data_IF_039988546745
#
_entry.id   IF_039988546745
#
_cell.length_a   1.000
_cell.length_b   1.000
_cell.length_c   1.000
_cell.angle_alpha   90.00
_cell.angle_beta   90.00
_cell.angle_gamma   90.00
#
_symmetry.space_group_name_H-M   'P 1'
#
loop_
_entity.id
_entity.type
_entity.pdbx_description
1 polymer ?
#
# COMPACT_ATOMS: atom_id res chain seq x y z
N UNK A 1 12.06 2.93 14.54
CA UNK A 1 10.94 4.09 14.11
C UNK A 1 11.49 4.91 12.78
N UNK A 2 12.83 5.11 12.14
CA UNK A 2 12.95 5.05 10.35
C UNK A 2 12.87 3.85 9.87
N UNK A 3 12.73 2.67 10.20
CA UNK A 3 12.27 1.95 9.62
C UNK A 3 10.93 1.73 8.74
N UNK A 4 9.94 1.79 9.80
CA UNK A 4 8.01 2.58 9.44
C UNK A 4 8.36 3.48 9.21
N UNK A 5 9.03 4.89 8.57
CA UNK A 5 8.74 5.56 7.82
C UNK A 5 9.09 5.42 6.59
N UNK A 6 10.30 4.51 6.11
CA UNK A 6 10.94 4.42 4.85
C UNK A 6 9.65 3.22 4.27
N UNK A 7 9.34 2.21 5.11
CA UNK A 7 8.20 1.14 4.92
C UNK A 7 6.73 2.04 4.74
N UNK A 8 6.30 3.16 4.97
CA UNK A 8 4.82 3.71 4.65
C UNK A 8 5.59 4.65 3.24
N UNK A 9 6.20 5.32 3.21
CA UNK A 9 7.38 5.76 1.56
C UNK A 9 6.86 4.67 0.51
N UNK A 10 7.45 3.48 0.82
CA UNK A 10 7.68 2.40 -0.20
C UNK A 10 6.58 1.73 -0.15
N UNK A 11 5.31 1.62 0.52
CA UNK A 11 3.69 1.05 0.42
C UNK A 11 3.02 2.33 -0.03
N UNK A 12 3.58 3.31 0.60
CA UNK A 12 2.50 4.43 -0.41
C UNK A 12 2.88 4.39 -1.76
N UNK A 13 4.53 4.58 -2.37
CA UNK A 13 4.69 4.60 -3.92
C UNK A 13 4.18 3.42 -4.15
N UNK A 14 4.11 1.97 -3.39
CA UNK A 14 3.38 0.85 -4.71
C UNK A 14 1.64 0.60 -4.84
N UNK A 15 1.27 1.15 -3.59
CA UNK A 15 -0.20 1.75 -3.74
C UNK A 15 -0.41 2.77 -4.72
N UNK A 16 0.34 3.93 -4.98
CA UNK A 16 0.46 4.67 -5.84
C UNK A 16 0.57 4.26 -7.08
N UNK A 17 1.91 3.32 -7.15
CA UNK A 17 2.38 2.49 -8.49
C UNK A 17 1.00 1.51 -8.98
N UNK A 18 0.06 0.83 -8.32
CA UNK A 18 -1.20 -0.07 -8.68
C UNK A 18 -2.40 0.97 -9.46
N UNK A 19 -1.75 2.15 -9.12
CA UNK A 19 -2.77 3.34 -9.73
C UNK A 19 -2.03 4.42 -11.15
N UNK A 20 -1.18 3.96 -11.13
CA UNK A 20 0.05 5.00 -12.14
C UNK A 20 -0.48 4.50 -13.57
N UNK A 21 -0.79 3.24 -13.66
CA UNK A 21 -1.01 2.59 -15.19
C UNK A 21 -2.29 3.36 -15.55
N UNK A 22 -3.07 4.46 -14.96
CA UNK A 22 -4.54 4.80 -14.71
C UNK A 22 -3.98 6.58 -15.76
N UNK A 23 -2.72 6.70 -14.61
CA UNK A 23 -2.52 8.50 -14.94
C UNK A 23 -1.88 8.44 -15.99
N UNK A 24 -1.53 8.73 -17.74
CA UNK A 24 -0.83 8.97 -19.10
C UNK A 24 -0.54 9.67 -18.30
N UNK A 25 -0.29 10.65 -17.47
CA UNK A 25 1.19 11.58 -17.44
C UNK A 25 2.42 11.04 -17.14
N UNK A 26 2.60 9.94 -16.47
CA UNK A 26 4.15 9.47 -16.04
C UNK A 26 4.58 8.15 -17.13
N UNK A 27 3.80 7.88 -17.75
CA UNK A 27 3.50 6.57 -18.44
C UNK A 27 4.72 5.46 -18.38
N UNK A 28 6.05 5.91 -19.38
CA UNK A 28 6.70 4.83 -19.53
C UNK A 28 7.84 3.99 -18.15
N UNK A 29 7.87 5.19 -17.68
CA UNK A 29 8.94 4.77 -16.57
C UNK A 29 7.96 4.29 -15.03
N UNK A 30 7.26 4.78 -14.74
CA UNK A 30 6.25 4.40 -13.85
C UNK A 30 5.63 3.22 -13.93
N UNK A 31 5.27 3.23 -14.90
CA UNK A 31 4.41 1.89 -15.54
C UNK A 31 5.44 0.51 -15.00
N UNK A 32 6.36 0.59 -15.64
CA UNK A 32 7.74 -0.54 -15.31
C UNK A 32 7.78 -0.46 -13.89
N UNK A 33 8.20 0.38 -13.48
CA UNK A 33 8.33 0.39 -12.05
C UNK A 33 7.47 0.04 -11.10
N UNK A 34 6.01 0.30 -11.16
CA UNK A 34 5.00 -0.27 -10.72
C UNK A 34 4.40 -1.64 -11.42
N UNK A 35 4.74 -2.07 -12.10
CA UNK A 35 4.87 -3.28 -12.54
C UNK A 35 6.19 -4.56 -11.55
N UNK A 36 6.80 -3.79 -11.93
CA UNK A 36 7.83 -4.80 -11.14
C UNK A 36 7.84 -4.44 -9.24
N UNK A 37 7.43 -3.37 -8.92
CA UNK A 37 6.74 -3.17 -7.18
C UNK A 37 5.67 -3.95 -7.47
N UNK A 38 4.92 -4.14 -7.88
CA UNK A 38 3.35 -5.28 -7.84
C UNK A 38 4.13 -6.51 -7.69
N UNK A 39 4.99 -6.66 -8.14
CA UNK A 39 5.24 -8.29 -8.52
C UNK A 39 5.58 -8.67 -6.62
N UNK A 40 6.45 -7.88 -5.95
CA UNK A 40 6.27 -7.27 -4.49
C UNK A 40 5.70 -7.03 -3.31
N UNK A 41 4.30 -6.58 -4.50
CA UNK A 41 2.74 -6.07 -3.33
C UNK A 41 2.76 -7.00 -2.13
N UNK A 42 2.84 -8.48 -2.54
CA UNK A 42 2.07 -9.21 -1.26
C UNK A 42 2.89 -9.04 0.18
N UNK A 43 4.50 -9.13 -0.45
CA UNK A 43 5.23 -9.32 0.51
C UNK A 43 5.43 -7.91 1.30
N UNK A 44 5.21 -6.70 0.71
CA UNK A 44 5.56 -5.69 0.99
C UNK A 44 4.39 -5.44 2.04
N UNK A 45 3.13 -5.81 1.88
CA UNK A 45 1.56 -5.50 2.40
C UNK A 45 1.82 -6.33 3.55
N UNK A 46 2.28 -8.01 3.66
CA UNK A 46 2.32 -8.97 4.71
C UNK A 46 3.52 -7.71 5.77
N UNK A 47 4.59 -7.48 5.25
CA UNK A 47 5.81 -6.25 6.49
C UNK A 47 4.93 -5.49 7.24
N UNK A 48 4.18 -4.38 5.85
CA UNK A 48 3.58 -3.55 6.60
C UNK A 48 2.74 -3.75 7.65
N UNK A 49 1.57 -4.45 7.58
CA UNK A 49 0.55 -5.43 8.35
C UNK A 49 1.47 -5.62 9.78
N UNK A 50 2.77 -6.11 9.37
CA UNK A 50 3.76 -6.43 10.88
C UNK A 50 3.98 -5.33 11.73
N UNK A 51 4.50 -4.54 10.53
CA UNK A 51 5.37 -3.35 11.69
C UNK A 51 4.18 -2.40 11.88
N UNK A 52 3.01 -2.35 11.17
CA UNK A 52 1.71 -1.21 11.82
C UNK A 52 0.99 -1.87 12.38
N UNK A 53 1.16 -3.21 13.11
CA UNK A 53 0.77 -3.73 14.02
C UNK A 53 1.48 -3.21 15.32
N UNK A 54 2.75 -3.87 15.29
CA UNK A 54 3.78 -3.43 15.88
C UNK A 54 3.33 -1.91 16.55
N UNK A 55 3.46 -1.08 15.82
CA UNK A 55 3.50 0.38 16.55
C UNK A 55 2.43 0.84 15.72
N UNK A 56 1.00 0.18 16.49
CA UNK A 56 -0.56 0.66 16.24
C UNK A 56 -0.86 1.80 17.01
N UNK A 57 -0.57 2.02 18.17
CA UNK A 57 -0.47 3.04 18.93
C UNK A 57 0.46 4.84 18.67
N UNK A 58 1.25 4.37 17.46
CA UNK A 58 1.54 5.59 16.54
C UNK A 58 0.63 5.96 15.49
N UNK A 59 0.83 7.09 14.82
CA UNK A 59 -0.19 7.38 13.59
C UNK A 59 0.62 6.63 12.40
N UNK A 60 2.05 6.76 12.68
CA UNK A 60 3.12 6.16 11.23
C UNK A 60 2.63 4.44 11.15
N UNK A 61 2.01 4.14 12.50
CA UNK A 61 2.02 2.63 12.52
C UNK A 61 0.72 2.56 12.09
N UNK A 62 -0.68 3.01 12.96
CA UNK A 62 -1.69 3.39 12.04
C UNK A 62 -2.03 3.02 10.49
N UNK A 63 -1.07 4.09 9.97
CA UNK A 63 -1.14 3.91 8.49
C UNK A 63 -0.14 2.86 7.75
N UNK A 64 0.84 2.54 8.54
CA UNK A 64 1.52 1.42 8.20
C UNK A 64 0.53 -0.10 7.65
N UNK A 65 -0.47 -0.20 8.49
CA UNK A 65 -1.17 -1.14 9.07
C UNK A 65 -2.17 -0.97 7.95
N UNK A 66 -3.07 0.39 7.84
CA UNK A 66 -3.43 0.32 6.42
C UNK A 66 -3.47 -0.25 5.38
N UNK A 67 -2.14 0.52 4.78
CA UNK A 67 -1.53 0.30 3.66
C UNK A 67 -0.91 -0.88 4.00
N UNK A 68 -0.75 -1.86 4.73
CA UNK A 68 -0.69 -3.38 4.50
C UNK A 68 -1.98 -4.03 3.97
N UNK A 69 -2.96 -3.49 4.54
CA UNK A 69 -3.94 -4.08 4.49
C UNK A 69 -4.82 -3.85 2.75
N UNK A 70 -4.43 -2.64 2.55
CA UNK A 70 -4.74 -2.54 0.95
C UNK A 70 -3.94 -3.01 0.24
N UNK A 71 -2.52 -3.14 0.47
CA UNK A 71 -1.63 -3.49 -0.30
C UNK A 71 -2.05 -5.16 -0.81
N UNK A 72 -2.62 -6.18 0.57
CA UNK A 72 -3.26 -7.02 0.28
C UNK A 72 -4.53 -7.19 -0.05
N UNK A 73 -5.21 -6.37 0.15
CA UNK A 73 -6.76 -6.36 -0.84
C UNK A 73 -6.80 -6.21 -2.40
N UNK A 74 -5.67 -5.68 -3.14
CA UNK A 74 -5.26 -6.26 -4.14
C UNK A 74 -4.63 -7.70 -4.57
N UNK A 75 -4.37 -8.41 -3.78
CA UNK A 75 -4.03 -9.98 -4.29
C UNK A 75 -4.77 -10.80 -3.36
N UNK A 76 -5.90 -10.31 -3.11
CA UNK A 76 -6.95 -11.26 -2.03
C UNK A 76 -7.94 -11.67 -3.18
N UNK A 77 -7.93 -11.45 -4.47
CA UNK A 77 -8.34 -11.99 -5.66
C UNK A 77 -7.63 -13.61 -5.68
N UNK A 78 -6.78 -13.70 -4.99
CA UNK A 78 -6.13 -14.92 -5.32
C UNK A 78 -6.25 -16.01 -4.34
N UNK A 79 -7.32 -15.84 -3.12
CA UNK A 79 -8.07 -16.52 -2.04
C UNK A 79 -9.13 -16.36 -2.38
N UNK A 80 -9.55 -18.10 -3.38
CA UNK A 80 -11.46 -18.06 -3.62
C UNK A 80 -12.09 -18.70 -2.56
N UNK A 81 -12.00 -18.88 -1.31
CA UNK A 81 -12.61 -19.26 -0.26
C UNK A 81 -13.15 -18.06 0.79
N UNK A 82 -12.73 -16.78 0.18
CA UNK A 82 -13.62 -15.48 0.89
C UNK A 82 -13.66 -14.48 -0.06
N UNK A 83 -13.90 -14.82 -1.27
CA UNK A 83 -13.31 -14.34 -2.33
C UNK A 83 -15.04 -12.88 -2.25
N UNK A 84 -16.27 -13.15 -2.54
CA UNK A 84 -17.66 -12.45 -2.68
C UNK A 84 -17.27 -11.63 -1.84
N UNK A 85 -16.69 -11.10 -0.55
CA UNK A 85 -16.53 -10.46 0.66
C UNK A 85 -15.70 -9.68 0.63
N UNK A 86 -14.20 -10.26 0.32
CA UNK A 86 -12.95 -9.73 0.60
C UNK A 86 -12.75 -8.64 -1.19
N UNK A 87 -13.49 -9.02 -1.94
CA UNK A 87 -13.99 -8.39 -3.50
C UNK A 87 -14.00 -7.36 -3.12
N UNK A 88 -15.79 -6.99 -2.92
CA UNK A 88 -16.20 -6.01 -2.50
C UNK A 88 -15.60 -4.96 -1.66
N UNK A 89 -14.79 -5.57 -0.74
CA UNK A 89 -14.38 -4.98 0.48
C UNK A 89 -12.43 -4.22 -0.14
N UNK A 90 -12.02 -5.28 -1.21
CA UNK A 90 -11.08 -4.58 -1.75
C UNK A 90 -11.59 -3.74 -3.14
N UNK A 91 -12.51 -4.05 -3.34
CA UNK A 91 -12.63 -2.87 -4.56
C UNK A 91 -13.14 -1.29 -3.96
N UNK A 92 -14.18 -1.78 -2.64
CA UNK A 92 -14.14 -0.23 -1.93
C UNK A 92 -12.85 0.28 -1.51
N UNK A 93 -12.15 -0.56 -0.52
CA UNK A 93 -10.50 0.04 -0.72
C UNK A 93 -9.75 0.52 -1.59
N UNK A 94 -9.97 -0.08 -2.58
CA UNK A 94 -8.76 0.47 -4.07
C UNK A 94 -9.65 1.66 -4.58
N UNK A 95 -10.61 2.06 -4.20
CA UNK A 95 -11.04 3.76 -4.36
C UNK A 95 -10.51 4.92 -3.41
N UNK A 96 -10.01 4.54 -2.47
CA UNK A 96 -9.12 5.11 -1.31
C UNK A 96 -7.75 4.81 -1.67
N UNK A 97 -7.08 4.24 -2.48
CA UNK A 97 -6.17 3.21 -2.21
C UNK A 97 -4.95 5.39 -2.47
N UNK A 98 -5.37 6.13 -3.99
CA UNK A 98 -4.79 6.90 -3.87
C UNK A 98 -4.31 8.03 -3.00
N UNK A 99 -5.53 7.91 -2.30
CA UNK A 99 -5.81 8.90 -0.98
C UNK A 99 -4.82 8.78 0.23
N UNK A 100 -4.66 7.32 0.35
CA UNK A 100 -4.01 6.38 1.32
C UNK A 100 -2.36 6.74 1.12
N UNK A 101 -2.41 6.38 -0.05
CA UNK A 101 -1.17 6.56 -0.69
C UNK A 101 -0.22 7.24 -0.43
N UNK A 102 -1.10 8.44 -0.62
CA UNK A 102 -0.21 9.87 -1.04
C UNK A 102 0.05 10.49 0.74
N UNK A 103 -1.31 10.09 1.51
CA UNK A 103 -0.99 10.57 3.32
C UNK A 103 0.49 9.46 3.71
N UNK A 104 0.51 8.09 2.80
CA UNK A 104 1.73 7.44 3.52
C UNK A 104 2.42 7.31 3.26
N UNK A 105 2.79 8.25 2.05
CA UNK A 105 4.26 8.67 1.59
C UNK A 105 4.71 10.63 2.84
N UNK A 106 3.69 11.26 2.78
CA UNK A 106 3.67 12.28 4.02
C UNK A 106 3.91 12.37 5.21
N UNK A 107 3.06 10.94 5.57
CA UNK A 107 3.27 10.46 7.08
C UNK A 107 5.07 9.97 7.09
N UNK A 108 5.03 8.95 5.97
CA UNK A 108 6.23 8.83 6.03
C UNK A 108 7.72 9.99 5.99
N UNK A 109 7.62 10.77 5.59
CA UNK A 109 8.42 11.72 4.92
C UNK A 109 8.66 12.30 6.23
N UNK A 110 7.15 12.45 7.14
CA UNK A 110 7.23 13.45 8.33
C UNK A 110 8.15 12.63 9.55
N UNK A 111 7.89 11.63 9.34
CA UNK A 111 8.70 10.57 10.45
C UNK A 111 9.99 10.16 10.31
N UNK A 112 10.42 10.74 9.00
CA UNK A 112 12.27 10.76 8.47
C UNK A 112 12.43 11.64 9.02
N UNK A 113 12.17 13.30 9.27
CA UNK A 113 12.52 14.69 9.55
C UNK A 113 12.71 14.10 11.30
#
# INVERSE_FOLDING_TARGET
>A
MAITAIMNIIGGLVLCAGIIGALPVLGGFLEKAGKFLGGFQVIIGIIMMILGLLGIFSLQGIVAFLVGVILLTGAFHVIPALGAYLEKFGTWLGGFQTIIGVIAIIIGILGLL
#
